data_IF_438299314956
#
_entry.id   IF_438299314956
#
_cell.length_a   1.000
_cell.length_b   1.000
_cell.length_c   1.000
_cell.angle_alpha   90.00
_cell.angle_beta   90.00
_cell.angle_gamma   90.00
#
_symmetry.space_group_name_H-M   'P 1'
#
loop_
_entity.id
_entity.type
_entity.pdbx_description
1 polymer ?
#
# COMPACT_ATOMS: atom_id res chain seq x y z
N UNK A 1 7.93 9.29 -12.03
CA UNK A 1 8.64 9.32 -10.43
C UNK A 1 7.64 9.88 -9.59
N UNK A 2 7.45 9.01 -8.41
CA UNK A 2 6.35 9.38 -8.18
C UNK A 2 7.30 9.76 -6.19
N UNK A 3 7.01 10.70 -5.30
CA UNK A 3 7.30 11.56 -4.60
C UNK A 3 6.30 11.67 -3.26
N UNK A 4 7.03 10.76 -2.18
CA UNK A 4 6.05 10.97 -0.92
C UNK A 4 6.60 12.22 -0.22
N UNK A 5 6.12 13.27 0.25
CA UNK A 5 6.24 13.77 1.63
C UNK A 5 5.35 13.55 2.83
N UNK A 6 6.48 12.76 4.06
CA UNK A 6 5.73 12.66 5.09
C UNK A 6 5.40 13.99 5.86
N UNK A 7 3.94 14.26 6.03
CA UNK A 7 3.65 15.43 6.80
C UNK A 7 3.28 15.19 8.24
N UNK A 8 3.53 16.09 9.09
CA UNK A 8 2.89 16.02 10.68
C UNK A 8 1.77 15.90 11.05
N UNK A 9 1.48 15.13 11.95
CA UNK A 9 -0.41 15.01 12.49
C UNK A 9 -1.17 14.66 11.24
N UNK A 10 -1.60 13.98 10.65
CA UNK A 10 -2.88 13.67 10.47
C UNK A 10 -2.81 13.42 8.71
N UNK A 11 -2.03 13.92 8.00
CA UNK A 11 -1.97 14.02 6.48
C UNK A 11 -0.75 13.90 5.70
N UNK A 12 -0.87 12.94 4.51
CA UNK A 12 0.10 12.14 3.81
C UNK A 12 -0.33 12.72 2.07
N UNK A 13 0.70 13.29 1.43
CA UNK A 13 1.11 13.66 0.48
C UNK A 13 1.28 12.91 -0.76
N UNK A 14 0.46 12.41 -1.50
CA UNK A 14 1.01 11.75 -2.65
C UNK A 14 1.79 12.74 -4.36
N UNK A 15 2.29 12.72 -4.49
CA UNK A 15 2.94 13.61 -5.82
C UNK A 15 2.82 12.64 -6.77
N UNK A 16 1.58 12.66 -8.19
CA UNK A 16 2.30 11.87 -9.31
C UNK A 16 3.21 12.54 -10.35
N UNK A 17 3.96 12.38 -10.76
CA UNK A 17 4.60 12.89 -11.85
C UNK A 17 3.89 12.13 -13.29
N UNK A 18 3.47 12.61 -14.45
CA UNK A 18 3.53 11.55 -15.54
C UNK A 18 3.71 12.59 -16.58
N UNK A 19 4.24 12.05 -17.84
CA UNK A 19 4.94 12.75 -19.16
C UNK A 19 3.29 13.28 -19.61
N UNK A 20 2.88 14.31 -19.98
CA UNK A 20 2.26 14.83 -21.04
C UNK A 20 2.06 13.64 -22.11
N UNK A 21 1.55 13.38 -22.47
CA UNK A 21 0.71 12.55 -23.89
C UNK A 21 0.42 13.47 -24.86
N UNK A 22 0.73 14.28 -25.68
CA UNK A 22 0.89 14.80 -26.77
C UNK A 22 -0.61 13.94 -28.25
N UNK A 23 -1.52 14.12 -27.85
CA UNK A 23 -2.41 13.34 -29.15
C UNK A 23 -2.57 15.25 -30.01
N UNK A 24 -1.27 14.76 -30.56
CA UNK A 24 -1.33 15.44 -32.31
C UNK A 24 -1.27 14.70 -33.24
N UNK A 25 -2.42 14.33 -34.29
CA UNK A 25 -2.98 13.39 -35.00
C UNK A 25 -1.72 12.86 -35.95
N UNK A 26 -0.34 14.34 -35.59
CA UNK A 26 0.56 14.06 -36.96
C UNK A 26 1.81 13.32 -36.53
N UNK A 27 1.81 12.86 -37.17
CA UNK A 27 3.11 11.04 -36.81
C UNK A 27 4.26 11.01 -36.14
N UNK A 28 4.57 12.95 -35.23
CA UNK A 28 5.56 12.75 -34.61
C UNK A 28 5.84 12.75 -33.34
N UNK A 29 6.42 11.46 -32.59
CA UNK A 29 6.41 11.45 -31.44
C UNK A 29 7.29 12.31 -30.95
N UNK A 30 7.26 13.42 -30.59
CA UNK A 30 7.79 14.30 -29.95
C UNK A 30 7.78 14.21 -28.68
N UNK A 31 8.93 13.53 -27.96
CA UNK A 31 9.02 13.64 -26.47
C UNK A 31 8.68 14.78 -26.09
N UNK A 32 7.81 15.08 -25.06
CA UNK A 32 7.61 16.56 -24.38
C UNK A 32 8.41 16.64 -23.06
N UNK A 33 9.13 17.19 -22.98
CA UNK A 33 10.23 17.23 -21.75
C UNK A 33 9.42 18.15 -20.92
N UNK A 34 8.48 18.51 -20.97
CA UNK A 34 7.66 19.28 -20.35
C UNK A 34 7.01 18.42 -18.83
N UNK A 35 7.53 18.00 -17.59
CA UNK A 35 6.95 17.40 -16.25
C UNK A 35 5.98 18.80 -15.39
N UNK A 36 4.71 18.60 -15.97
CA UNK A 36 3.64 19.45 -15.32
C UNK A 36 3.54 18.26 -13.95
N UNK A 37 3.24 19.29 -12.64
CA UNK A 37 3.08 18.72 -11.51
C UNK A 37 1.41 18.74 -11.08
N UNK A 38 0.72 17.86 -11.40
CA UNK A 38 -0.18 17.45 -12.14
C UNK A 38 -1.69 17.73 -11.03
N UNK A 39 -1.32 16.60 -9.96
CA UNK A 39 -2.00 16.49 -8.74
C UNK A 39 -0.90 16.11 -7.50
N UNK A 40 -1.62 16.77 -6.67
CA UNK A 40 -1.38 17.48 -5.03
C UNK A 40 -2.73 16.29 -4.51
N UNK A 41 -2.83 15.35 -3.65
CA UNK A 41 -3.24 14.42 -3.43
C UNK A 41 -3.41 14.92 -1.90
N UNK A 42 -4.43 15.34 -0.94
CA UNK A 42 -4.27 15.26 0.45
C UNK A 42 -5.10 14.30 1.23
N UNK A 43 -4.50 13.43 1.36
CA UNK A 43 -5.25 12.29 2.28
C UNK A 43 -5.30 12.54 4.07
N UNK A 44 -7.01 12.71 3.98
CA UNK A 44 -6.99 13.31 5.46
C UNK A 44 -7.79 11.68 6.24
N UNK A 45 -7.72 11.98 8.05
CA UNK A 45 -8.18 11.21 8.53
C UNK A 45 -7.37 10.29 9.63
N UNK A 46 -6.50 10.39 9.41
CA UNK A 46 -5.30 9.90 10.25
C UNK A 46 -5.50 10.96 12.01
N UNK A 47 -5.42 10.02 13.30
CA UNK A 47 -5.37 11.23 14.41
C UNK A 47 -4.07 11.09 14.78
N UNK A 48 -3.15 10.73 14.37
CA UNK A 48 -1.59 10.49 14.59
C UNK A 48 -0.81 10.54 13.25
N UNK A 49 0.63 10.16 13.51
CA UNK A 49 1.74 10.51 12.72
C UNK A 49 1.35 8.49 11.58
N UNK A 50 1.89 9.51 10.94
CA UNK A 50 1.73 8.08 9.47
C UNK A 50 3.47 7.54 9.49
N UNK A 51 3.30 6.05 9.93
CA UNK A 51 4.56 5.37 9.94
C UNK A 51 5.19 5.15 8.80
N UNK A 52 4.40 4.57 8.26
CA UNK A 52 4.67 3.52 6.89
C UNK A 52 3.45 3.93 5.30
N UNK A 53 3.85 3.61 4.55
CA UNK A 53 3.28 3.97 3.03
C UNK A 53 3.99 3.41 2.07
N UNK A 54 3.15 3.05 0.97
CA UNK A 54 3.14 1.79 0.43
C UNK A 54 2.32 1.87 -0.85
N UNK A 55 3.00 2.37 -1.95
CA UNK A 55 1.94 2.25 -3.36
C UNK A 55 1.80 0.59 -4.12
N UNK A 56 0.40 0.87 -4.41
CA UNK A 56 0.09 -1.00 -5.02
C UNK A 56 0.78 -1.05 -6.29
N UNK A 57 0.85 -2.34 -6.70
CA UNK A 57 2.25 -2.77 -8.18
C UNK A 57 0.67 -2.42 -9.10
N UNK A 58 1.05 -3.01 -10.54
CA UNK A 58 0.89 -2.90 -11.45
C UNK A 58 -0.66 -3.31 -11.69
N UNK A 59 -1.00 -4.59 -11.13
CA UNK A 59 -2.20 -5.09 -10.11
C UNK A 59 -3.21 -3.75 -9.60
N UNK A 60 -2.86 -3.35 -8.84
CA UNK A 60 -3.57 -2.24 -8.37
C UNK A 60 -3.35 -0.95 -8.35
N UNK A 61 -3.24 -0.93 -9.67
CA UNK A 61 -2.56 0.47 -9.51
C UNK A 61 -3.73 1.56 -9.26
N UNK A 62 -2.79 2.43 -8.94
CA UNK A 62 -3.32 3.86 -7.89
C UNK A 62 -4.15 3.49 -6.64
N UNK A 63 -3.53 2.43 -5.88
CA UNK A 63 -3.96 2.71 -4.74
C UNK A 63 -2.60 2.54 -3.54
N UNK A 64 -2.77 3.07 -2.54
CA UNK A 64 -1.74 3.77 -1.71
C UNK A 64 -2.36 3.02 -0.09
N UNK A 65 -1.17 2.36 0.44
CA UNK A 65 -1.33 1.94 1.65
C UNK A 65 -1.01 2.76 2.75
N UNK A 66 -1.39 2.74 4.07
CA UNK A 66 -0.79 3.64 4.92
C UNK A 66 -1.07 3.10 6.45
N UNK A 67 0.09 2.94 7.01
CA UNK A 67 0.39 2.56 8.84
C UNK A 67 0.57 3.78 9.32
N UNK A 68 0.15 3.80 10.32
CA UNK A 68 0.10 4.74 11.61
C UNK A 68 -0.03 4.42 13.10
N UNK A 69 0.71 5.71 13.54
CA UNK A 69 0.82 5.67 15.27
C UNK A 69 -1.22 5.51 15.97
N UNK A 70 -1.90 5.95 14.84
CA UNK A 70 -3.33 5.27 15.69
C UNK A 70 -3.77 4.50 15.17
N UNK A 71 -2.91 3.60 15.12
CA UNK A 71 -3.29 2.10 15.32
C UNK A 71 -3.94 1.29 13.85
N UNK A 72 -4.16 2.27 12.82
CA UNK A 72 -5.21 1.95 11.49
C UNK A 72 -4.18 2.27 10.15
N UNK A 73 -4.26 1.34 9.89
CA UNK A 73 -4.07 1.06 8.14
C UNK A 73 -5.17 1.47 7.34
N UNK A 74 -4.58 2.12 6.10
CA UNK A 74 -6.05 2.90 5.61
C UNK A 74 -5.35 2.40 4.10
N UNK A 75 -6.75 2.03 3.35
CA UNK A 75 -6.21 1.90 1.81
C UNK A 75 -6.64 3.06 0.80
N UNK A 76 -6.02 3.73 -0.30
CA UNK A 76 -6.49 5.19 -0.56
C UNK A 76 -6.65 4.49 -2.59
N UNK A 77 -7.95 5.25 -2.84
CA UNK A 77 -7.64 5.50 -4.22
C UNK A 77 -7.19 6.68 -4.55
N UNK A 78 -6.16 6.63 -5.32
CA UNK A 78 -5.21 8.10 -6.05
C UNK A 78 -6.25 8.48 -6.47
N UNK A 79 -6.90 8.04 -7.55
CA UNK A 79 -7.73 8.63 -8.75
C UNK A 79 -9.25 9.34 -8.03
N UNK A 80 -9.51 8.96 -7.27
CA UNK A 80 -10.81 9.74 -6.59
C UNK A 80 -9.82 10.80 -5.24
N UNK A 81 -9.01 10.21 -4.69
CA UNK A 81 -8.38 10.66 -3.32
C UNK A 81 -9.31 9.99 -2.46
N UNK A 82 -9.86 9.35 -2.36
CA UNK A 82 -10.96 8.77 -1.41
C UNK A 82 -10.33 7.59 -0.18
N UNK A 83 -10.56 7.47 0.29
CA UNK A 83 -10.38 6.21 1.98
C UNK A 83 -11.29 5.38 0.90
N UNK A 84 -10.79 3.85 0.62
CA UNK A 84 -11.17 3.03 0.24
C UNK A 84 -11.77 1.70 1.58
N UNK A 85 -10.79 1.75 2.51
CA UNK A 85 -10.64 1.00 3.83
C UNK A 85 -10.09 1.66 5.00
N UNK A 86 -10.79 1.29 6.07
CA UNK A 86 -9.61 0.97 7.33
C UNK A 86 -9.15 -0.49 7.93
N UNK A 87 -8.25 -0.56 8.63
CA UNK A 87 -8.03 -1.48 9.15
C UNK A 87 -7.54 -1.28 10.76
N UNK A 88 -8.42 -1.27 11.55
CA UNK A 88 -8.24 -1.21 13.29
C UNK A 88 -8.27 -1.95 14.32
N UNK A 89 -7.74 -3.44 13.83
CA UNK A 89 -7.52 -4.98 14.77
C UNK A 89 -6.10 -4.77 15.30
N UNK A 90 -5.46 -3.34 14.93
CA UNK A 90 -3.58 -3.66 15.59
C UNK A 90 -4.22 -2.69 17.01
N UNK A 91 -3.26 -3.38 18.00
CA UNK A 91 -3.66 -2.62 19.33
C UNK A 91 -2.40 -1.79 19.79
N UNK A 92 -1.83 -1.58 18.99
CA UNK A 92 -0.65 -0.50 19.14
C UNK A 92 -0.43 0.02 18.08
N UNK A 93 0.67 0.78 17.31
CA UNK A 93 1.69 1.71 16.26
C UNK A 93 1.69 0.62 15.19
N UNK A 94 1.44 0.90 13.87
CA UNK A 94 1.27 0.03 13.00
C UNK A 94 2.87 0.54 12.03
N UNK A 95 3.83 -0.20 12.44
CA UNK A 95 4.96 0.54 11.66
C UNK A 95 5.70 -0.23 10.33
N UNK A 96 4.78 -1.14 9.91
CA UNK A 96 5.34 -2.48 8.31
C UNK A 96 4.28 -2.08 7.86
N UNK A 97 4.27 -2.18 6.60
CA UNK A 97 3.46 -2.75 5.40
C UNK A 97 3.72 -2.68 4.67
N UNK A 98 2.97 -4.22 4.05
CA UNK A 98 3.87 -5.04 2.91
C UNK A 98 2.45 -5.07 1.70
N UNK A 99 2.76 -5.02 0.35
CA UNK A 99 1.95 -5.85 -0.34
C UNK A 99 2.74 -7.45 -0.28
N UNK A 100 1.79 -8.90 0.01
CA UNK A 100 1.87 -9.92 -0.46
C UNK A 100 1.51 -9.97 -1.95
N UNK A 101 2.82 -10.55 -2.75
CA UNK A 101 2.47 -10.98 -3.82
C UNK A 101 2.40 -12.76 -3.47
N UNK A 102 1.87 -13.45 -2.68
CA UNK A 102 1.23 -14.95 -3.14
C UNK A 102 -0.09 -15.24 -3.46
N UNK A 103 0.28 -15.39 -4.77
CA UNK A 103 -0.58 -15.93 -5.70
C UNK A 103 -0.82 -17.31 -4.84
N UNK A 104 -1.81 -17.50 -4.90
CA UNK A 104 -2.36 -18.62 -3.91
C UNK A 104 -3.50 -18.98 -5.19
N UNK A 105 -2.66 -20.30 -5.91
CA UNK A 105 -3.71 -20.95 -6.93
C UNK A 105 -4.58 -21.80 -6.26
N UNK A 106 -5.30 -21.91 -5.39
CA UNK A 106 -6.36 -22.82 -4.59
C UNK A 106 -7.47 -21.72 -4.10
N UNK A 107 -8.30 -20.82 -5.19
CA UNK A 107 -9.50 -20.54 -4.94
C UNK A 107 -10.34 -20.80 -6.35
N UNK A 108 -11.05 -21.66 -6.17
CA UNK A 108 -12.26 -22.16 -6.99
C UNK A 108 -12.77 -21.21 -7.87
N UNK A 109 -12.57 -19.84 -7.21
CA UNK A 109 -12.32 -18.51 -7.71
C UNK A 109 -12.05 -17.82 -8.63
N UNK A 110 -11.71 -17.84 -9.93
CA UNK A 110 -10.12 -17.92 -10.63
C UNK A 110 -9.71 -16.32 -10.71
N UNK A 111 -9.39 -15.82 -9.48
CA UNK A 111 -8.90 -14.37 -9.20
C UNK A 111 -7.59 -14.52 -8.42
N UNK A 112 -6.78 -13.75 -8.81
CA UNK A 112 -5.56 -13.20 -7.87
C UNK A 112 -6.25 -12.24 -6.50
N UNK A 113 -5.88 -13.19 -5.31
CA UNK A 113 -5.95 -12.31 -3.69
C UNK A 113 -5.00 -11.55 -3.95
N UNK A 114 -5.60 -10.15 -3.47
CA UNK A 114 -5.12 -9.12 -2.96
C UNK A 114 -4.50 -8.77 -2.34
N UNK A 115 -3.84 -9.80 -0.92
CA UNK A 115 -3.37 -9.76 -0.08
C UNK A 115 -2.42 -8.74 0.36
N UNK A 116 -2.78 -8.18 1.57
CA UNK A 116 -1.96 -7.18 2.45
C UNK A 116 -1.99 -7.41 3.50
N UNK A 117 -0.37 -7.20 4.01
CA UNK A 117 -0.15 -7.63 5.92
C UNK A 117 0.60 -6.20 6.57
N UNK A 118 0.39 -6.19 7.56
CA UNK A 118 0.79 -5.49 8.59
C UNK A 118 1.10 -5.74 9.73
N UNK A 119 2.51 -5.40 9.78
CA UNK A 119 3.18 -5.58 11.75
C UNK A 119 3.16 -4.55 12.53
N UNK A 120 2.92 -4.62 13.91
CA UNK A 120 2.58 -3.50 14.77
C UNK A 120 3.89 -3.59 16.07
N UNK A 121 3.36 -2.80 16.85
CA UNK A 121 4.05 -2.97 18.10
C UNK A 121 3.34 -4.05 19.56
N UNK A 122 2.16 -4.21 18.36
CA UNK A 122 1.22 -5.07 19.45
C UNK A 122 1.68 -6.94 19.25
N UNK A 123 2.83 -6.75 18.87
CA UNK A 123 3.40 -8.65 18.37
C UNK A 123 2.96 -9.13 17.74
N UNK A 124 2.07 -8.71 16.42
CA UNK A 124 1.51 -9.16 15.26
C UNK A 124 1.96 -8.96 13.99
N UNK A 125 1.64 -9.85 13.38
CA UNK A 125 1.52 -9.47 11.66
C UNK A 125 0.12 -10.29 11.07
N UNK A 126 -0.76 -8.93 11.08
CA UNK A 126 -2.08 -9.22 10.22
C UNK A 126 -2.02 -9.22 8.93
N UNK A 127 -2.57 -10.29 8.32
CA UNK A 127 -3.04 -10.66 6.85
C UNK A 127 -4.50 -10.20 6.63
N UNK A 128 -4.75 -10.01 5.49
CA UNK A 128 -5.64 -9.04 4.91
C UNK A 128 -5.76 -9.15 3.39
N UNK A 129 -7.05 -9.60 2.72
CA UNK A 129 -7.60 -9.48 1.05
C UNK A 129 -8.35 -7.87 1.24
N UNK A 130 -7.64 -6.76 0.51
CA UNK A 130 -8.30 -6.10 -0.33
C UNK A 130 -9.81 -6.21 -0.94
N UNK A 131 -10.32 -7.42 -1.44
CA UNK A 131 -11.05 -7.59 -2.08
C UNK A 131 -12.18 -8.22 -1.18
N UNK A 132 -11.67 -8.59 0.22
CA UNK A 132 -12.79 -9.11 1.10
C UNK A 132 -12.55 -8.22 2.49
N UNK A 133 -13.82 -7.45 2.12
CA UNK A 133 -14.27 -6.45 3.70
C UNK A 133 -14.41 -6.95 4.74
N UNK A 134 -14.59 -8.32 5.41
CA UNK A 134 -15.09 -8.87 5.88
C UNK A 134 -14.35 -9.50 6.88
N UNK A 135 -13.06 -9.84 6.71
CA UNK A 135 -12.33 -10.63 8.06
C UNK A 135 -10.91 -10.32 7.37
N UNK A 136 -10.11 -10.49 8.55
CA UNK A 136 -8.68 -10.56 9.10
C UNK A 136 -8.37 -12.36 8.13
N UNK A 137 -7.43 -12.22 7.48
CA UNK A 137 -7.20 -13.39 6.74
C UNK A 137 -6.42 -14.26 7.88
N UNK A 138 -5.60 -14.48 8.57
CA UNK A 138 -4.39 -14.59 9.69
C UNK A 138 -3.85 -13.61 10.32
N UNK A 139 -3.33 -14.03 11.52
CA UNK A 139 -2.99 -13.76 12.46
C UNK A 139 -1.44 -14.49 13.09
N UNK A 140 -0.50 -13.63 12.81
CA UNK A 140 0.52 -14.40 13.14
C UNK A 140 1.10 -13.63 14.55
N UNK A 141 1.65 -14.27 15.56
CA UNK A 141 1.59 -13.74 16.96
C UNK A 141 3.02 -14.30 17.05
N UNK A 142 4.01 -13.20 17.90
CA UNK A 142 5.22 -13.02 17.85
C UNK A 142 5.28 -13.46 19.68
N UNK A 143 6.06 -13.56 20.66
CA UNK A 143 5.90 -13.84 21.79
C UNK A 143 6.38 -12.62 22.39
N UNK A 144 5.38 -13.14 23.99
CA UNK A 144 5.05 -11.80 25.17
C UNK A 144 6.57 -10.89 25.05
N UNK A 145 7.33 -11.60 24.83
CA UNK A 145 9.03 -10.80 25.06
C UNK A 145 9.46 -9.66 24.51
N UNK A 146 8.54 -9.70 23.02
CA UNK A 146 9.31 -9.18 21.78
C UNK A 146 8.81 -7.29 21.89
N UNK A 147 9.35 -6.91 21.64
CA UNK A 147 9.85 -5.42 21.32
C UNK A 147 8.63 -5.24 20.12
N UNK A 148 7.78 -6.13 19.37
CA UNK A 148 7.01 -5.98 18.40
C UNK A 148 7.85 -5.79 17.26
N UNK A 149 6.92 -6.19 16.26
CA UNK A 149 7.45 -5.24 14.67
C UNK A 149 7.82 -4.47 13.85
N UNK A 150 8.94 -3.98 14.08
CA UNK A 150 9.50 -2.72 13.74
C UNK A 150 9.55 -2.80 12.23
N UNK A 151 10.29 -3.59 11.54
CA UNK A 151 9.77 -3.99 10.06
C UNK A 151 9.85 -5.11 9.77
N UNK A 152 9.44 -5.42 7.98
CA UNK A 152 9.56 -6.75 7.82
C UNK A 152 9.68 -6.89 6.26
N UNK A 153 9.96 -7.85 5.57
CA UNK A 153 9.96 -7.61 4.18
C UNK A 153 9.57 -8.89 3.25
N UNK A 154 9.03 -8.91 2.57
CA UNK A 154 8.59 -10.70 1.82
C UNK A 154 9.76 -11.05 1.08
N UNK A 155 10.19 -11.99 0.31
CA UNK A 155 10.88 -12.20 -0.08
C UNK A 155 10.97 -13.31 -1.57
N UNK A 156 10.72 -12.22 -2.12
CA UNK A 156 10.75 -13.31 -3.79
C UNK A 156 11.41 -14.33 -3.83
N UNK A 157 10.83 -15.34 -3.80
CA UNK A 157 11.70 -16.75 -4.28
C UNK A 157 12.17 -17.10 -5.83
N UNK A 158 12.97 -16.45 -6.58
CA UNK A 158 13.00 -17.19 -8.14
C UNK A 158 13.06 -18.36 -7.80
N UNK A 159 12.27 -19.00 -9.00
CA UNK A 159 11.80 -20.37 -9.27
C UNK A 159 12.91 -20.70 -9.64
N UNK A 160 13.64 -21.48 -9.73
CA UNK A 160 14.89 -21.83 -10.52
C UNK A 160 14.14 -22.70 -10.99
N UNK A 161 14.94 -21.82 -12.79
CA UNK A 161 14.81 -22.87 -13.62
C UNK A 161 15.16 -23.62 -13.70
N UNK A 162 14.53 -25.27 -13.70
CA UNK A 162 14.73 -26.66 -14.14
C UNK A 162 15.28 -26.72 -15.53
N UNK A 163 16.26 -26.68 -15.81
CA UNK A 163 16.32 -26.99 -17.13
C UNK A 163 16.27 -28.46 -17.84
#
# INVERSE_FOLDING_TARGET
MNFFKKIQSGLFLCLDISPLQNNDNNNNIGVIGEMDIQFLIVFKGYTDWIISVKYGSNKLANIILSGSEDKSVRLWDIRSGQQIQVFNRHTYTVNAIEYSTFIVNNIEIGGSLNVICFGSWDNTIRFWDIRSNINELYVMKGENNDDGIVCFKFLQLKKRKEN
#
